data_IF_396822030241
#
_entry.id   IF_396822030241
#
_cell.length_a   1.000
_cell.length_b   1.000
_cell.length_c   1.000
_cell.angle_alpha   90.00
_cell.angle_beta   90.00
_cell.angle_gamma   90.00
#
_symmetry.space_group_name_H-M   'P 1'
#
loop_
_entity.id
_entity.type
_entity.pdbx_description
1 polymer ?
#
# COMPACT_ATOMS: atom_id res chain seq x y z
N UNK A 1 15.54 -32.06 5.10
CA UNK A 1 15.79 -31.17 4.96
C UNK A 1 15.64 -30.78 3.28
N UNK A 2 15.76 -30.82 2.53
CA UNK A 2 15.80 -30.61 1.27
C UNK A 2 14.41 -30.21 0.50
N UNK A 3 13.13 -30.65 1.50
CA UNK A 3 11.92 -30.25 1.16
C UNK A 3 11.59 -29.04 2.05
N UNK A 4 12.45 -28.04 2.91
CA UNK A 4 11.87 -27.41 2.95
C UNK A 4 12.68 -25.50 2.14
N UNK A 5 13.66 -26.02 1.23
CA UNK A 5 14.51 -25.18 1.11
C UNK A 5 13.64 -24.40 -0.30
N UNK A 6 12.89 -24.97 -0.51
CA UNK A 6 11.96 -24.46 -1.89
C UNK A 6 10.81 -23.62 -0.94
N UNK A 7 10.47 -23.64 0.00
CA UNK A 7 9.91 -23.24 0.79
C UNK A 7 10.52 -21.80 1.76
N UNK A 8 11.64 -21.80 2.49
CA UNK A 8 12.42 -20.78 2.38
C UNK A 8 12.85 -19.85 1.23
N UNK A 9 12.73 -20.55 0.12
CA UNK A 9 12.81 -19.20 -0.88
C UNK A 9 12.46 -18.44 -1.29
N UNK A 10 10.67 -18.76 -1.16
CA UNK A 10 9.15 -18.16 -1.18
C UNK A 10 9.17 -17.39 0.21
N UNK A 11 9.97 -17.69 1.36
CA UNK A 11 9.41 -16.64 2.58
C UNK A 11 10.79 -15.97 2.49
N UNK A 12 11.86 -16.17 2.08
CA UNK A 12 12.53 -14.44 1.81
C UNK A 12 12.29 -13.94 0.67
N UNK A 13 11.82 -14.31 -0.56
CA UNK A 13 11.12 -13.23 -1.34
C UNK A 13 9.87 -12.68 -0.84
N UNK A 14 8.88 -13.00 0.38
CA UNK A 14 8.26 -12.12 0.47
C UNK A 14 8.48 -11.65 1.71
N UNK A 15 9.57 -11.67 2.35
CA UNK A 15 10.52 -10.89 3.28
C UNK A 15 10.68 -9.77 2.56
N UNK A 16 11.22 -9.54 1.31
CA UNK A 16 11.55 -9.00 0.21
C UNK A 16 10.75 -8.02 0.11
N UNK A 17 9.64 -8.61 -0.70
CA UNK A 17 8.04 -7.98 -1.10
C UNK A 17 7.63 -6.83 0.51
N UNK A 18 7.80 -7.58 1.10
CA UNK A 18 7.27 -6.54 2.09
C UNK A 18 8.63 -5.59 2.51
N UNK A 19 8.94 -5.46 2.48
CA UNK A 19 10.60 -4.62 2.86
C UNK A 19 10.22 -3.43 1.72
N UNK A 20 9.85 -3.94 0.66
CA UNK A 20 9.32 -3.42 -0.53
C UNK A 20 8.43 -1.75 -0.27
N UNK A 21 7.03 -3.29 0.29
CA UNK A 21 5.04 -2.72 0.78
C UNK A 21 5.86 -1.55 1.67
N UNK A 22 6.70 -1.55 2.97
CA UNK A 22 6.68 -0.72 3.87
C UNK A 22 7.64 0.47 3.17
N UNK A 23 8.56 0.16 1.97
CA UNK A 23 8.90 1.68 1.31
C UNK A 23 7.85 2.04 0.20
N UNK A 24 7.21 1.68 0.10
CA UNK A 24 5.80 2.17 -0.51
C UNK A 24 4.58 2.51 0.06
N UNK A 25 4.45 2.21 1.53
CA UNK A 25 3.63 2.96 2.45
C UNK A 25 4.23 3.98 2.62
N UNK A 26 5.50 4.64 3.10
CA UNK A 26 6.18 5.71 3.31
C UNK A 26 5.79 6.50 1.87
N UNK A 27 6.33 6.29 0.74
CA UNK A 27 5.89 6.89 -0.48
C UNK A 27 4.17 7.42 -0.67
N UNK A 28 3.38 6.14 -0.10
CA UNK A 28 1.89 6.76 -0.16
C UNK A 28 1.33 7.57 1.04
N UNK A 29 2.23 7.80 2.04
CA UNK A 29 2.56 8.76 3.20
C UNK A 29 3.02 10.41 3.00
N UNK A 30 3.94 10.29 2.30
CA UNK A 30 4.87 11.38 1.38
C UNK A 30 3.63 12.03 0.37
N UNK A 31 3.03 11.02 0.06
CA UNK A 31 1.93 11.74 -1.72
C UNK A 31 0.94 12.46 -1.36
N UNK A 32 0.43 11.30 -0.01
CA UNK A 32 -0.84 11.98 0.58
C UNK A 32 -0.32 13.08 1.41
N UNK A 33 0.55 13.73 1.96
CA UNK A 33 0.80 14.38 2.71
C UNK A 33 1.22 16.06 1.92
N UNK A 34 1.44 15.57 0.78
CA UNK A 34 1.93 16.82 -0.34
C UNK A 34 0.73 17.25 -0.77
N UNK A 35 -0.31 16.24 -1.35
CA UNK A 35 -1.32 16.39 -1.62
C UNK A 35 -2.74 17.04 -1.07
N UNK A 36 -2.80 16.42 0.46
CA UNK A 36 -3.34 17.49 1.03
C UNK A 36 -3.10 19.08 1.26
N UNK A 37 -1.77 19.61 1.29
CA UNK A 37 -1.23 21.15 1.29
C UNK A 37 -1.71 21.38 -0.54
N UNK A 38 -1.45 20.93 -1.16
CA UNK A 38 -1.74 21.17 -2.65
C UNK A 38 -3.38 21.06 -2.84
N UNK A 39 -4.37 20.27 -2.25
CA UNK A 39 -5.50 20.54 -2.26
C UNK A 39 -5.96 21.98 -1.40
N UNK A 40 -5.34 22.03 -0.76
CA UNK A 40 -5.92 23.58 0.62
C UNK A 40 -5.58 25.03 -0.18
N UNK A 41 -4.33 24.89 -1.44
CA UNK A 41 -4.08 26.16 -1.81
C UNK A 41 -4.74 26.06 -3.32
N UNK A 42 -4.89 25.00 -3.69
CA UNK A 42 -6.14 24.55 -4.71
C UNK A 42 -7.43 25.38 -4.59
N UNK A 43 -7.83 24.89 -3.22
CA UNK A 43 -9.10 25.37 -2.35
C UNK A 43 -9.33 26.70 -2.82
N UNK A 44 -8.40 27.09 -2.30
CA UNK A 44 -8.25 28.79 -1.92
C UNK A 44 -8.12 29.47 -3.30
N UNK A 45 -7.20 28.81 -4.27
CA UNK A 45 -7.66 29.59 -5.34
C UNK A 45 -8.87 29.33 -6.59
N UNK A 46 -9.47 28.39 -6.38
CA UNK A 46 -10.73 28.31 -6.89
C UNK A 46 -11.50 29.23 -6.21
N UNK A 47 -11.29 29.44 -4.97
CA UNK A 47 -12.54 30.29 -4.35
C UNK A 47 -12.26 32.02 -4.82
N UNK A 48 -11.00 32.53 -4.95
CA UNK A 48 -10.21 33.52 -5.71
C UNK A 48 -11.06 34.07 -6.94
N UNK A 49 -11.09 32.67 -7.38
CA UNK A 49 -11.22 32.81 -9.16
C UNK A 49 -12.53 32.20 -9.36
N UNK A 50 -13.73 32.21 -8.36
CA UNK A 50 -14.99 32.41 -8.29
C UNK A 50 -15.42 31.04 -8.97
N UNK A 51 -14.20 29.69 -9.29
CA UNK A 51 -14.81 28.46 -10.29
C UNK A 51 -14.67 27.54 -9.44
N UNK A 52 -16.00 27.17 -8.63
CA UNK A 52 -16.24 25.70 -8.16
C UNK A 52 -16.10 24.46 -9.29
N UNK A 53 -14.98 23.65 -8.78
CA UNK A 53 -14.98 22.63 -10.31
C UNK A 53 -14.94 21.61 -8.94
N UNK A 54 -16.26 20.30 -10.46
CA UNK A 54 -16.47 19.39 -9.86
C UNK A 54 -15.46 18.45 -9.23
N UNK A 55 -14.22 18.53 -10.06
CA UNK A 55 -12.91 17.54 -9.63
C UNK A 55 -12.20 17.88 -8.11
N UNK A 56 -12.59 18.50 -7.45
CA UNK A 56 -12.39 18.99 -6.21
C UNK A 56 -12.96 18.10 -5.70
N UNK A 57 -14.05 17.41 -5.71
CA UNK A 57 -15.06 16.81 -4.90
C UNK A 57 -14.54 15.43 -5.18
N UNK A 58 -13.87 15.08 -6.17
CA UNK A 58 -13.25 13.16 -6.85
C UNK A 58 -12.09 13.34 -5.92
N UNK A 59 -11.55 14.68 -5.84
CA UNK A 59 -9.83 14.87 -5.27
C UNK A 59 -9.96 14.27 -3.91
N UNK A 60 -11.51 15.18 -2.95
CA UNK A 60 -11.45 14.37 -1.62
C UNK A 60 -11.95 13.09 -1.27
N UNK A 61 -12.57 12.86 -2.24
CA UNK A 61 -13.01 11.60 -2.29
C UNK A 61 -11.69 10.37 -2.05
N UNK A 62 -10.89 10.97 -3.46
CA UNK A 62 -9.96 9.84 -2.88
C UNK A 62 -8.64 10.21 -1.76
N UNK A 63 -8.68 11.50 -1.55
CA UNK A 63 -8.17 11.23 0.02
C UNK A 63 -8.56 11.09 1.42
N UNK A 64 -9.87 11.33 1.21
CA UNK A 64 -10.53 10.61 2.30
C UNK A 64 -10.45 8.81 2.46
N UNK A 65 -11.21 8.19 1.04
CA UNK A 65 -10.77 7.03 1.29
C UNK A 65 -9.35 6.77 1.65
N UNK A 66 -7.95 7.27 1.07
CA UNK A 66 -6.94 6.89 2.10
C UNK A 66 -6.81 7.01 3.44
N UNK A 67 -7.40 7.93 3.71
CA UNK A 67 -7.12 8.36 5.43
C UNK A 67 -8.55 7.50 6.23
N UNK A 68 -9.51 6.72 5.48
CA UNK A 68 -10.25 5.79 5.97
C UNK A 68 -9.37 4.43 6.29
N UNK A 69 -8.62 4.36 4.95
CA UNK A 69 -7.63 2.92 4.80
C UNK A 69 -6.66 2.50 5.37
N UNK A 70 -5.77 3.58 5.60
CA UNK A 70 -4.60 3.93 6.30
C UNK A 70 -3.87 3.44 7.25
N UNK A 71 -4.81 3.18 7.56
CA UNK A 71 -4.63 2.38 9.62
C UNK A 71 -4.56 0.98 9.32
N UNK A 72 -5.77 0.30 8.40
CA UNK A 72 -5.86 -1.05 8.42
C UNK A 72 -4.66 -1.31 7.19
N UNK A 73 -4.37 -0.50 6.48
CA UNK A 73 -2.98 -0.80 5.77
C UNK A 73 -1.89 -0.79 6.40
N UNK A 74 -1.66 -0.21 7.67
CA UNK A 74 -0.54 -0.29 8.43
C UNK A 74 -0.49 -1.38 9.46
N UNK A 75 -1.73 -1.53 9.71
CA UNK A 75 -2.07 -3.01 10.93
C UNK A 75 -1.71 -4.17 9.48
N UNK A 76 -2.49 -4.12 8.99
CA UNK A 76 -2.31 -5.24 7.81
C UNK A 76 -0.67 -5.28 7.48
N UNK A 77 0.35 -4.37 7.08
CA UNK A 77 1.58 -4.91 7.23
C UNK A 77 2.33 -5.27 8.35
N UNK A 78 2.10 -4.80 9.48
CA UNK A 78 3.01 -5.53 10.87
C UNK A 78 1.70 -6.72 11.08
N UNK A 79 0.70 -7.42 10.65
CA UNK A 79 0.39 -8.44 10.67
C UNK A 79 1.14 -9.47 9.58
N UNK A 80 1.05 -9.17 8.50
CA UNK A 80 2.00 -10.06 7.46
C UNK A 80 3.38 -10.26 7.87
N UNK A 81 4.19 -9.29 8.39
CA UNK A 81 5.21 -9.72 8.82
C UNK A 81 5.07 -10.52 9.67
N UNK A 82 4.10 -10.04 11.13
CA UNK A 82 4.17 -11.25 12.09
C UNK A 82 4.19 -12.79 11.44
N UNK A 83 3.33 -12.22 10.87
CA UNK A 83 2.23 -14.40 10.06
C UNK A 83 3.58 -14.56 9.18
N UNK A 84 5.01 -14.27 8.19
CA UNK A 84 5.90 -14.70 7.81
C UNK A 84 6.93 -15.33 8.37
N UNK A 85 7.03 -14.40 9.54
CA UNK A 85 8.35 -14.76 10.88
C UNK A 85 8.00 -15.70 11.48
N UNK A 86 6.73 -15.93 11.82
CA UNK A 86 6.32 -17.11 12.59
C UNK A 86 6.47 -18.69 11.60
N UNK A 87 5.49 -18.42 10.43
CA UNK A 87 5.60 -19.19 9.47
C UNK A 87 6.72 -19.87 9.41
N UNK A 88 7.86 -19.11 9.19
CA UNK A 88 9.28 -18.90 8.63
C UNK A 88 9.78 -20.01 10.22
N UNK A 89 9.43 -19.63 11.19
CA UNK A 89 10.28 -20.48 12.65
C UNK A 89 9.04 -22.26 12.37
N UNK A 90 8.09 -22.01 12.35
CA UNK A 90 7.46 -23.17 12.02
C UNK A 90 7.82 -24.46 11.01
N UNK A 91 8.00 -23.92 9.88
CA UNK A 91 8.72 -24.44 9.02
C UNK A 91 9.77 -25.24 9.25
N UNK A 92 10.75 -24.38 9.79
CA UNK A 92 12.23 -24.60 10.29
C UNK A 92 12.47 -25.79 11.15
N UNK A 93 11.15 -25.84 12.00
CA UNK A 93 10.84 -26.46 13.01
C UNK A 93 10.32 -27.80 12.33
N UNK A 94 9.41 -27.90 11.36
CA UNK A 94 8.86 -29.05 10.79
C UNK A 94 7.43 -29.29 11.30
N UNK A 95 6.94 -28.36 11.69
CA UNK A 95 5.67 -28.47 12.11
C UNK A 95 4.45 -28.89 11.03
N UNK A 96 4.89 -28.63 9.98
CA UNK A 96 3.81 -28.50 8.59
C UNK A 96 4.39 -29.30 7.86
N UNK A 97 3.58 -30.44 7.02
CA UNK A 97 4.02 -30.67 6.43
C UNK A 97 3.39 -30.38 4.98
N UNK A 98 4.20 -30.82 3.52
CA UNK A 98 4.38 -30.04 2.52
C UNK A 98 2.84 -29.60 1.68
N UNK A 99 1.80 -29.82 1.97
CA UNK A 99 0.16 -29.43 1.31
C UNK A 99 -0.01 -28.10 2.53
N UNK A 100 -0.02 -28.24 3.92
CA UNK A 100 -0.15 -27.28 4.82
C UNK A 100 1.00 -26.55 4.43
N UNK A 101 2.45 -26.48 4.64
CA UNK A 101 3.25 -25.52 4.11
C UNK A 101 2.79 -24.41 2.90
N UNK A 102 2.45 -25.47 1.47
CA UNK A 102 1.94 -25.12 0.02
C UNK A 102 0.50 -23.69 0.91
N UNK A 103 -0.24 -24.19 1.44
CA UNK A 103 -1.53 -23.83 1.66
C UNK A 103 -1.13 -22.46 2.30
N UNK A 104 -0.32 -22.33 3.59
CA UNK A 104 -0.07 -21.21 4.13
C UNK A 104 0.91 -20.13 3.28
N UNK A 105 1.55 -20.33 2.50
CA UNK A 105 2.55 -20.37 1.85
C UNK A 105 1.81 -19.22 0.70
N UNK A 106 0.95 -20.03 0.04
CA UNK A 106 -0.22 -19.30 -1.26
C UNK A 106 -0.89 -18.20 -0.56
N UNK A 107 -1.10 -18.30 0.83
CA UNK A 107 -2.34 -17.18 1.37
C UNK A 107 -1.06 -15.82 1.86
N UNK A 108 -0.20 -16.51 2.33
CA UNK A 108 0.60 -14.57 2.53
C UNK A 108 0.94 -14.31 1.45
N UNK A 109 1.35 -15.26 0.24
CA UNK A 109 1.62 -14.79 -1.41
C UNK A 109 0.36 -14.02 -1.74
N UNK A 110 -0.59 -13.98 -1.70
CA UNK A 110 -2.12 -13.49 -1.79
C UNK A 110 -2.66 -12.52 -1.17
N UNK A 111 -2.32 -12.34 0.13
CA UNK A 111 -2.16 -11.27 1.21
C UNK A 111 -1.39 -10.43 0.47
N UNK A 112 -0.44 -10.50 0.76
CA UNK A 112 0.91 -9.51 0.10
C UNK A 112 0.63 -8.73 -1.46
N UNK A 113 0.62 -9.60 -1.90
CA UNK A 113 0.36 -9.22 -3.50
C UNK A 113 -0.92 -8.22 -3.52
N UNK A 114 -1.86 -8.26 -2.78
CA UNK A 114 -3.25 -7.31 -2.77
C UNK A 114 -2.88 -6.12 -2.04
N UNK A 115 -1.69 -6.30 -0.69
CA UNK A 115 -1.76 -5.29 0.02
C UNK A 115 -0.78 -4.22 -1.15
N UNK A 116 0.19 -4.94 -1.82
CA UNK A 116 1.27 -3.93 -2.55
C UNK A 116 0.30 -3.62 -3.64
N UNK A 117 -0.46 -4.44 -4.25
CA UNK A 117 -1.82 -3.69 -5.41
C UNK A 117 -2.63 -2.48 -4.83
N UNK A 118 -2.62 -2.44 -3.95
CA UNK A 118 -3.64 -1.13 -2.77
C UNK A 118 -2.83 -0.25 -2.74
N UNK A 119 -1.56 -0.11 -2.36
CA UNK A 119 -0.56 0.65 -1.98
C UNK A 119 0.06 1.66 -3.61
N UNK A 120 0.21 0.46 -4.77
CA UNK A 120 0.24 1.16 -5.92
C UNK A 120 -0.73 1.78 -6.32
N UNK A 121 -2.34 1.25 -6.11
CA UNK A 121 -3.08 2.25 -6.56
C UNK A 121 -3.33 3.53 -5.68
N UNK A 122 -3.12 3.34 -4.40
CA UNK A 122 -2.91 5.36 -3.86
C UNK A 122 -1.84 6.30 -4.62
N UNK A 123 -0.34 5.12 -4.59
CA UNK A 123 0.29 6.27 -5.08
C UNK A 123 0.03 6.48 -6.24
N UNK A 124 -0.60 5.87 -7.48
CA UNK A 124 -0.75 6.39 -8.86
C UNK A 124 -1.75 6.93 -8.57
N UNK A 125 -3.03 7.18 -7.73
CA UNK A 125 -3.83 8.20 -7.64
C UNK A 125 -3.37 9.41 -7.10
N UNK A 126 -2.66 9.30 -6.36
CA UNK A 126 -2.61 10.64 -5.70
C UNK A 126 -1.18 11.66 -6.62
N UNK A 127 -0.95 10.63 -7.06
CA UNK A 127 -0.01 11.59 -8.50
C UNK A 127 0.14 11.84 -10.02
N UNK A 128 -1.76 11.35 -10.22
CA UNK A 128 -2.17 12.12 -11.37
C UNK A 128 -3.30 13.19 -10.43
N UNK A 129 -3.52 12.97 -9.33
CA UNK A 129 -4.08 14.12 -8.91
C UNK A 129 -3.33 15.38 -8.55
N UNK A 130 -2.03 15.38 -8.48
CA UNK A 130 -0.99 16.08 -8.15
C UNK A 130 -0.63 16.85 -9.25
N UNK A 131 -0.22 15.35 -10.10
CA UNK A 131 -0.61 16.41 -11.88
C UNK A 131 -1.90 17.39 -12.30
N UNK A 132 -2.93 16.97 -11.88
CA UNK A 132 -3.88 17.50 -12.71
C UNK A 132 -3.92 18.85 -11.90
N UNK A 133 -3.91 18.61 -10.52
CA UNK A 133 -3.89 20.36 -9.77
C UNK A 133 -2.66 21.16 -10.75
N UNK A 134 -1.90 20.82 -11.03
CA UNK A 134 -0.32 21.82 -10.95
C UNK A 134 -1.44 22.20 -13.03
N UNK A 135 -1.59 21.41 -13.40
CA UNK A 135 -2.36 21.71 -14.96
C UNK A 135 -3.15 22.42 -14.71
N UNK A 136 -4.49 22.82 -14.20
CA UNK A 136 -5.58 23.34 -13.55
C UNK A 136 -4.76 24.67 -13.18
N UNK A 137 -3.86 24.79 -12.46
CA UNK A 137 -3.15 26.21 -11.98
C UNK A 137 -2.02 26.77 -12.76
N UNK A 138 -1.88 26.52 -14.02
CA UNK A 138 -0.82 27.18 -14.76
C UNK A 138 -1.99 27.64 -15.91
N UNK A 139 -3.74 27.22 -15.82
CA UNK A 139 -4.24 27.96 -16.60
C UNK A 139 -4.74 29.06 -16.44
#
# INVERSE_FOLDING_TARGET
MACTEPSMKRINALTKQLDRIEKKQEKAETAFNKLVEECAHFDNFLRENNTPKPEMQLLRAYLQQYEDERTIIADDIVYSISQINDLKDDIAKGLYDETQREEYLKSEENATKTLEAKLDYFIDRFEKQSEFIKYVEKQ
#
